data_IF_724650443563
#
_entry.id   IF_724650443563
#
_cell.length_a   1.000
_cell.length_b   1.000
_cell.length_c   1.000
_cell.angle_alpha   90.00
_cell.angle_beta   90.00
_cell.angle_gamma   90.00
#
_symmetry.space_group_name_H-M   'P 1'
#
loop_
_entity.id
_entity.type
_entity.pdbx_description
1 polymer ?
#
# COMPACT_ATOMS: atom_id res chain seq x y z
N UNK A 1 -6.87 16.86 -7.73
CA UNK A 1 -6.33 15.98 -8.67
C UNK A 1 -7.00 15.95 -10.34
N UNK A 2 -8.60 15.71 -10.26
CA UNK A 2 -8.94 16.13 -11.42
C UNK A 2 -8.18 16.96 -12.46
N UNK A 3 -7.90 18.04 -12.30
CA UNK A 3 -7.13 19.18 -13.17
C UNK A 3 -5.76 18.66 -13.60
N UNK A 4 -4.82 17.77 -12.10
CA UNK A 4 -3.61 17.51 -13.01
C UNK A 4 -3.42 15.82 -13.81
N UNK A 5 -4.71 15.42 -13.63
CA UNK A 5 -5.20 14.12 -14.93
C UNK A 5 -5.77 14.49 -16.10
N UNK A 6 -6.15 15.49 -16.26
CA UNK A 6 -7.06 16.45 -17.74
C UNK A 6 -5.69 17.02 -18.12
N UNK A 7 -4.66 18.00 -17.18
CA UNK A 7 -3.42 18.45 -18.21
C UNK A 7 -2.53 17.43 -18.43
N UNK A 8 -2.48 16.20 -17.48
CA UNK A 8 -1.85 14.70 -17.94
C UNK A 8 -2.25 14.57 -19.77
N UNK A 9 -3.90 14.54 -19.51
CA UNK A 9 -4.05 13.76 -20.97
C UNK A 9 -4.07 14.82 -21.94
N UNK A 10 -4.12 16.03 -21.53
CA UNK A 10 -3.63 16.94 -22.41
C UNK A 10 -2.04 17.23 -23.13
N UNK A 11 -0.93 16.63 -22.51
CA UNK A 11 0.11 16.65 -22.98
C UNK A 11 0.75 15.70 -23.11
N UNK A 12 0.31 14.83 -22.46
CA UNK A 12 0.15 12.73 -22.98
C UNK A 12 -0.24 12.91 -24.48
N UNK A 13 1.26 12.20 -25.27
CA UNK A 13 0.80 11.66 -27.02
C UNK A 13 0.19 10.37 -26.65
N UNK A 14 0.30 9.46 -25.84
CA UNK A 14 -0.34 7.89 -26.01
C UNK A 14 -0.61 7.57 -24.57
N UNK A 15 0.28 7.33 -23.92
CA UNK A 15 0.39 6.43 -22.80
C UNK A 15 0.76 7.02 -21.11
N UNK A 16 0.28 6.24 -20.15
CA UNK A 16 0.71 7.13 -18.88
C UNK A 16 0.32 5.82 -17.88
N UNK A 17 1.76 5.82 -17.36
CA UNK A 17 1.86 4.84 -16.26
C UNK A 17 1.52 5.37 -15.29
N UNK A 18 -0.03 5.00 -14.55
CA UNK A 18 -0.68 4.70 -13.14
C UNK A 18 0.00 3.98 -12.32
N UNK A 19 0.94 4.60 -10.99
CA UNK A 19 1.83 3.38 -10.17
C UNK A 19 0.99 4.34 -8.75
N UNK A 20 0.18 3.64 -7.83
CA UNK A 20 -0.38 3.95 -6.75
C UNK A 20 -0.09 2.56 -5.36
N UNK A 21 -0.43 2.86 -4.61
CA UNK A 21 -0.39 1.89 -3.40
C UNK A 21 -1.50 1.01 -3.63
N UNK A 22 -1.63 -0.20 -3.38
CA UNK A 22 -2.94 -0.90 -3.25
C UNK A 22 -3.41 0.07 -1.89
N UNK A 23 -5.33 -0.14 -2.54
CA UNK A 23 -5.92 0.31 -1.59
C UNK A 23 -6.31 -0.19 -0.65
N UNK A 24 -5.56 -1.15 -0.18
CA UNK A 24 -5.10 -2.15 1.25
C UNK A 24 -4.28 -1.51 1.81
N UNK A 25 -4.21 -0.65 3.26
CA UNK A 25 -2.96 -0.57 4.14
C UNK A 25 -1.91 -1.94 4.02
N UNK A 26 -0.73 -1.25 4.52
CA UNK A 26 0.54 -2.58 4.65
C UNK A 26 0.14 -3.10 5.66
N UNK A 27 0.23 -4.36 5.73
CA UNK A 27 -0.59 -5.53 6.62
C UNK A 27 0.65 -6.60 7.89
N UNK A 28 0.41 -5.89 8.73
CA UNK A 28 1.30 -6.52 10.17
C UNK A 28 0.99 -8.15 9.97
N UNK A 29 2.41 -8.89 10.04
CA UNK A 29 2.24 -10.23 10.53
C UNK A 29 3.30 -10.72 11.18
N UNK A 30 3.26 -11.93 12.04
CA UNK A 30 4.33 -12.63 12.09
C UNK A 30 4.27 -13.80 11.53
N UNK A 31 5.34 -14.37 11.01
CA UNK A 31 6.23 -15.76 10.78
C UNK A 31 6.55 -16.99 11.73
N UNK A 32 5.88 -17.46 12.34
CA UNK A 32 6.27 -18.75 12.82
C UNK A 32 7.20 -19.64 12.53
N UNK A 33 8.54 -20.15 12.69
CA UNK A 33 9.73 -20.82 11.92
C UNK A 33 9.36 -22.77 11.42
N UNK A 34 8.15 -22.27 11.33
CA UNK A 34 7.16 -23.32 10.74
C UNK A 34 6.47 -22.96 9.16
N UNK A 35 6.63 -21.85 8.95
CA UNK A 35 5.69 -21.10 7.84
C UNK A 35 4.41 -20.61 8.25
N UNK A 36 4.01 -20.69 9.37
CA UNK A 36 2.77 -20.30 9.91
C UNK A 36 2.68 -18.50 10.13
N UNK A 37 1.66 -18.38 9.17
CA UNK A 37 1.71 -16.27 8.84
C UNK A 37 0.23 -16.40 10.17
N UNK A 38 0.44 -15.71 11.16
CA UNK A 38 -0.50 -14.75 12.33
C UNK A 38 -0.61 -13.50 11.57
N UNK A 39 -1.65 -13.03 11.24
CA UNK A 39 -2.21 -11.57 10.96
C UNK A 39 -2.34 -10.70 12.49
N UNK A 40 -1.32 -9.57 12.71
CA UNK A 40 -1.41 -8.74 13.92
C UNK A 40 -2.41 -7.62 13.78
N UNK A 41 -2.66 -7.08 12.52
CA UNK A 41 -3.42 -5.36 12.42
C UNK A 41 -3.02 -5.12 10.88
N UNK A 42 -3.71 -4.01 10.73
CA UNK A 42 -3.14 -3.00 9.49
C UNK A 42 -2.35 -1.57 10.35
N UNK A 43 -1.18 -1.52 9.11
CA UNK A 43 -0.90 0.09 9.45
C UNK A 43 -1.78 1.17 9.18
N UNK A 44 -1.74 2.00 10.05
CA UNK A 44 -1.97 3.09 9.94
C UNK A 44 -1.76 4.33 9.77
N UNK A 45 -2.35 5.33 8.84
CA UNK A 45 -1.86 6.38 8.23
C UNK A 45 -1.74 7.29 9.84
N UNK A 46 -0.68 8.12 9.85
CA UNK A 46 -0.67 9.34 10.90
C UNK A 46 -1.39 10.28 10.79
N UNK A 47 -2.20 10.85 9.16
CA UNK A 47 -3.19 11.95 9.00
C UNK A 47 -3.72 11.57 8.33
N UNK A 48 -4.96 12.45 8.06
CA UNK A 48 -5.84 12.23 6.82
C UNK A 48 -5.18 12.07 5.08
N UNK A 49 -3.84 11.53 4.99
CA UNK A 49 -3.21 11.94 3.84
C UNK A 49 -4.07 10.55 2.88
N UNK A 50 -4.55 9.18 4.12
CA UNK A 50 -5.20 7.90 3.29
C UNK A 50 -6.61 9.07 2.79
N UNK A 51 -6.98 10.15 2.44
CA UNK A 51 -8.05 10.77 1.59
C UNK A 51 -7.26 10.61 0.26
N UNK A 52 -5.98 11.21 0.32
CA UNK A 52 -5.49 11.55 -0.93
C UNK A 52 -5.54 10.12 -2.23
N UNK A 53 -5.22 9.10 -0.90
CA UNK A 53 -5.74 7.48 -2.77
C UNK A 53 -7.31 7.52 -3.19
N UNK A 54 -7.89 7.71 -2.20
CA UNK A 54 -9.47 7.54 -2.04
C UNK A 54 -9.57 8.37 -3.85
N UNK A 55 -9.39 10.24 -3.46
CA UNK A 55 -9.29 11.09 -3.75
C UNK A 55 -8.77 10.86 -5.45
N UNK A 56 -7.81 10.09 -5.55
CA UNK A 56 -6.75 9.69 -6.78
C UNK A 56 -7.38 8.42 -7.41
N UNK A 57 -8.36 7.81 -6.93
CA UNK A 57 -9.09 6.58 -7.21
C UNK A 57 -10.20 7.43 -8.07
N UNK A 58 -11.00 8.39 -7.11
CA UNK A 58 -12.03 8.76 -7.96
C UNK A 58 -11.71 9.65 -9.07
N UNK A 59 -10.81 10.52 -9.15
CA UNK A 59 -10.76 11.14 -9.85
C UNK A 59 -10.34 10.32 -11.50
N UNK A 60 -9.58 8.87 -10.74
CA UNK A 60 -8.97 7.77 -12.41
C UNK A 60 -10.31 7.55 -12.88
N UNK A 61 -11.47 6.79 -11.68
CA UNK A 61 -12.63 6.88 -12.40
C UNK A 61 -13.59 7.80 -13.17
N UNK A 62 -13.67 8.79 -12.84
CA UNK A 62 -14.05 10.14 -13.85
C UNK A 62 -13.45 10.35 -14.92
N UNK A 63 -12.30 10.33 -15.43
CA UNK A 63 -11.30 10.47 -16.67
C UNK A 63 -11.64 9.13 -17.13
N UNK A 64 -11.83 8.22 -16.71
CA UNK A 64 -12.36 6.58 -17.56
C UNK A 64 -13.70 6.78 -18.11
N UNK A 65 -14.65 7.24 -17.55
CA UNK A 65 -16.06 7.70 -17.21
C UNK A 65 -16.06 8.71 -18.40
N UNK A 66 -15.59 9.34 -18.53
CA UNK A 66 -15.79 10.24 -19.93
C UNK A 66 -14.61 10.27 -21.10
N UNK A 67 -14.31 8.71 -21.23
CA UNK A 67 -13.58 8.27 -22.17
C UNK A 67 -12.50 8.95 -22.68
N UNK A 68 -11.67 9.69 -21.65
CA UNK A 68 -10.39 10.11 -21.85
C UNK A 68 -9.20 9.05 -21.83
N UNK A 69 -9.40 8.40 -20.89
CA UNK A 69 -8.63 7.08 -21.21
C UNK A 69 -8.98 5.57 -20.97
N UNK A 70 -8.23 4.72 -21.55
CA UNK A 70 -8.96 3.73 -21.39
C UNK A 70 -7.71 2.84 -20.48
N UNK A 71 -8.24 1.86 -19.43
CA UNK A 71 -7.12 0.95 -18.98
C UNK A 71 -6.94 -0.24 -19.75
N UNK A 72 -5.67 -0.48 -20.23
CA UNK A 72 -5.26 -1.40 -20.74
C UNK A 72 -4.61 -2.68 -20.55
N UNK A 73 -3.82 -2.14 -19.08
CA UNK A 73 -3.09 -3.19 -18.78
C UNK A 73 -3.28 -2.74 -17.20
N UNK A 74 -3.48 -3.94 -16.56
CA UNK A 74 -3.47 -3.80 -15.34
C UNK A 74 -2.26 -5.14 -14.52
N UNK A 75 -1.51 -4.48 -13.40
CA UNK A 75 -0.90 -5.25 -12.68
C UNK A 75 -0.58 -4.70 -10.96
N UNK A 76 0.02 -6.06 -10.89
CA UNK A 76 0.19 -5.74 -9.37
C UNK A 76 1.44 -6.80 -8.51
N UNK A 77 1.87 -5.53 -7.96
CA UNK A 77 3.34 -6.29 -6.88
C UNK A 77 3.15 -6.03 -5.52
N UNK A 78 3.29 -7.55 -4.77
CA UNK A 78 3.35 -7.56 -3.58
C UNK A 78 4.96 -7.83 -3.36
N UNK A 79 5.59 -7.09 -2.05
CA UNK A 79 6.73 -7.54 -1.33
C UNK A 79 6.41 -7.41 0.10
N UNK A 80 7.57 -8.10 0.68
CA UNK A 80 7.38 -8.28 2.31
C UNK A 80 8.95 -7.90 2.90
N UNK A 81 8.38 -6.54 3.94
CA UNK A 81 9.77 -6.10 4.59
C UNK A 81 9.92 -6.92 6.04
N UNK A 82 10.99 -7.51 6.36
CA UNK A 82 10.59 -8.74 7.44
C UNK A 82 12.35 -7.86 8.36
N UNK A 83 11.40 -8.11 9.95
CA UNK A 83 12.32 -7.82 11.13
C UNK A 83 12.22 -8.75 12.17
N UNK A 84 13.53 -9.16 13.14
CA UNK A 84 14.30 -10.33 13.64
C UNK A 84 13.25 -9.99 14.72
N UNK A 85 12.69 -8.36 15.23
CA UNK A 85 11.96 -8.21 16.31
C UNK A 85 10.75 -7.46 16.08
N UNK A 86 9.59 -7.60 16.84
CA UNK A 86 8.41 -6.65 17.38
C UNK A 86 9.18 -5.09 17.57
N UNK A 87 10.19 -4.79 18.55
CA UNK A 87 10.36 -3.68 18.44
C UNK A 87 11.22 -2.94 17.07
N UNK A 88 11.96 -3.90 16.90
CA UNK A 88 12.81 -3.25 15.10
C UNK A 88 11.44 -2.99 14.35
N UNK A 89 10.61 -3.83 14.08
CA UNK A 89 9.66 -3.12 12.83
C UNK A 89 8.84 -1.57 13.66
N UNK A 90 8.90 -2.12 15.17
CA UNK A 90 7.87 -0.60 15.09
C UNK A 90 9.10 0.87 14.71
N UNK A 91 9.87 0.70 15.68
CA UNK A 91 11.19 1.52 15.47
C UNK A 91 11.05 1.70 13.65
N UNK A 92 11.44 0.89 13.20
CA UNK A 92 11.67 1.15 11.39
C UNK A 92 10.35 1.90 11.19
N UNK A 93 9.24 1.26 11.40
CA UNK A 93 8.02 2.37 10.60
C UNK A 93 8.01 3.43 11.42
N UNK A 94 8.37 3.57 12.44
CA UNK A 94 8.51 4.97 13.26
C UNK A 94 9.20 6.08 12.70
N UNK A 95 10.26 5.84 12.31
CA UNK A 95 11.55 6.51 11.96
C UNK A 95 11.80 6.72 10.38
N UNK A 96 11.39 5.65 9.62
CA UNK A 96 11.43 5.47 8.06
C UNK A 96 9.75 6.15 7.66
N UNK A 97 8.95 5.50 8.37
CA UNK A 97 7.30 5.08 7.10
C UNK A 97 6.68 6.75 8.11
N UNK A 98 7.54 7.71 7.29
CA UNK A 98 6.59 9.18 7.98
C UNK A 98 5.17 9.28 7.97
N UNK A 99 4.53 8.51 6.94
CA UNK A 99 2.82 8.77 6.84
C UNK A 99 1.94 7.48 7.46
N UNK A 100 3.00 6.36 8.25
CA UNK A 100 2.53 5.52 8.71
C UNK A 100 3.19 5.27 10.57
N UNK A 101 1.88 4.33 11.11
CA UNK A 101 2.10 3.82 12.28
C UNK A 101 1.69 2.89 12.71
N UNK A 102 2.21 2.09 13.55
CA UNK A 102 1.64 0.90 14.39
C UNK A 102 0.85 1.21 15.18
N UNK A 103 -0.65 1.09 15.28
CA UNK A 103 -1.15 1.65 16.60
C UNK A 103 -1.22 0.59 18.05
N UNK A 104 -1.59 0.87 19.11
CA UNK A 104 -1.17 0.35 20.40
C UNK A 104 -1.93 -1.62 20.08
N UNK A 105 -2.68 -1.79 19.55
CA UNK A 105 -3.87 -3.04 19.24
C UNK A 105 -2.80 -3.75 18.65
N UNK A 106 -2.18 -3.63 17.36
CA UNK A 106 -1.30 -3.91 16.19
C UNK A 106 -0.31 -4.31 17.17
N UNK A 107 0.35 -3.07 17.74
CA UNK A 107 1.93 -3.51 18.68
C UNK A 107 1.71 -4.80 19.79
N UNK A 108 0.78 -4.75 20.36
CA UNK A 108 0.21 -5.79 21.62
C UNK A 108 -0.31 -6.82 20.66
N UNK A 109 -0.75 -7.14 19.44
CA UNK A 109 -1.05 -8.39 18.93
C UNK A 109 0.78 -8.88 18.59
N UNK A 110 0.92 -7.96 17.84
CA UNK A 110 2.92 -8.53 17.07
C UNK A 110 3.42 -8.85 18.22
N UNK A 111 3.69 -8.04 19.52
CA UNK A 111 4.51 -8.53 20.58
C UNK A 111 4.06 -10.06 21.06
N UNK A 112 2.89 -10.48 20.92
CA UNK A 112 2.32 -11.51 21.68
C UNK A 112 2.24 -12.45 20.58
N UNK A 113 2.16 -12.11 19.48
CA UNK A 113 2.18 -13.51 18.07
C UNK A 113 3.68 -13.97 18.28
N UNK A 114 4.81 -12.85 18.53
CA UNK A 114 6.48 -13.16 18.34
C UNK A 114 6.55 -13.90 19.50
N UNK A 115 5.73 -14.08 20.75
CA UNK A 115 6.73 -14.59 21.68
C UNK A 115 6.03 -16.02 22.21
N UNK A 116 4.46 -15.74 21.32
CA UNK A 116 4.17 -17.46 21.41
C UNK A 116 4.51 -18.08 20.34
N UNK A 117 4.76 -17.63 19.40
CA UNK A 117 5.40 -18.55 18.12
C UNK A 117 6.98 -18.83 18.37
N UNK A 118 8.11 -18.21 19.89
CA UNK A 118 9.18 -18.63 20.18
C UNK A 118 10.00 -18.08 19.43
N UNK A 119 11.15 -18.95 19.67
CA UNK A 119 12.26 -19.11 18.95
C UNK A 119 12.64 -19.05 17.16
N UNK A 120 12.83 -17.97 16.68
CA UNK A 120 13.01 -17.95 14.91
C UNK A 120 12.03 -17.42 14.28
N UNK A 121 10.85 -17.07 15.16
CA UNK A 121 10.06 -16.44 14.49
C UNK A 121 10.13 -14.91 14.11
N UNK A 122 9.36 -14.19 13.00
CA UNK A 122 9.88 -13.18 12.13
C UNK A 122 8.69 -12.17 12.42
N UNK A 123 8.41 -11.02 12.44
CA UNK A 123 7.72 -9.94 12.43
C UNK A 123 7.96 -9.48 10.41
N UNK A 124 6.97 -9.54 9.86
CA UNK A 124 7.25 -8.84 8.74
C UNK A 124 5.95 -8.02 8.03
N UNK A 125 6.05 -7.15 7.06
CA UNK A 125 5.16 -5.94 6.75
C UNK A 125 4.92 -6.64 5.54
N UNK A 126 3.55 -6.78 5.14
CA UNK A 126 3.15 -7.48 3.47
C UNK A 126 2.61 -6.22 3.23
N UNK A 127 2.87 -5.82 1.80
CA UNK A 127 2.23 -4.74 0.93
C UNK A 127 2.45 -4.79 -0.11
N UNK A 128 2.32 -3.43 -1.22
CA UNK A 128 2.18 -3.90 -2.56
C UNK A 128 1.47 -2.44 -3.34
N UNK A 129 2.12 -2.70 -4.59
CA UNK A 129 1.66 -1.54 -5.35
C UNK A 129 0.69 -1.76 -6.65
N UNK A 130 -0.23 -1.42 -6.98
CA UNK A 130 -1.14 -1.48 -8.35
C UNK A 130 -0.45 -0.35 -9.35
N UNK A 131 -0.25 -1.32 -10.51
CA UNK A 131 0.26 -0.54 -11.66
C UNK A 131 -0.90 -0.09 -12.87
N UNK A 132 -1.31 0.18 -13.31
CA UNK A 132 -2.31 0.61 -14.90
C UNK A 132 -1.45 1.51 -15.96
N UNK A 133 -1.88 1.01 -17.14
CA UNK A 133 -1.32 1.31 -18.24
C UNK A 133 -2.83 1.99 -18.82
N UNK A 134 -2.51 2.98 -18.75
CA UNK A 134 -3.38 4.09 -19.69
C UNK A 134 -3.63 4.72 -20.86
N UNK A 135 -3.86 4.12 -21.67
CA UNK A 135 -3.86 4.70 -22.77
C UNK A 135 -5.07 5.78 -23.36
N UNK A 136 -4.78 7.14 -24.29
CA UNK A 136 -5.27 8.10 -24.13
C UNK A 136 -6.46 7.48 -25.39
N UNK A 137 -7.54 8.17 -25.76
CA UNK A 137 -8.87 8.08 -26.36
C UNK A 137 -8.24 9.30 -27.54
N UNK A 138 -7.81 9.18 -28.45
CA UNK A 138 -7.94 10.57 -28.98
C UNK A 138 -9.15 10.30 -30.14
N UNK A 139 -10.07 11.17 -29.94
CA UNK A 139 -11.04 11.83 -30.94
C UNK A 139 -10.94 11.84 -32.08
#
# INVERSE_FOLDING_TARGET
>A
MVHALHETWRVTRSEVLDIRPLALSPLVFVRDRNGGDTFCGELKWCDDSGQHHIQSDTALARVIADNKFVVTKEDRFDWFDSFDTADELVEQVHDDWLTWTVDEDTALKLMRAMKDSGRGAKAFIKQGIGVRLLKKIND
#
